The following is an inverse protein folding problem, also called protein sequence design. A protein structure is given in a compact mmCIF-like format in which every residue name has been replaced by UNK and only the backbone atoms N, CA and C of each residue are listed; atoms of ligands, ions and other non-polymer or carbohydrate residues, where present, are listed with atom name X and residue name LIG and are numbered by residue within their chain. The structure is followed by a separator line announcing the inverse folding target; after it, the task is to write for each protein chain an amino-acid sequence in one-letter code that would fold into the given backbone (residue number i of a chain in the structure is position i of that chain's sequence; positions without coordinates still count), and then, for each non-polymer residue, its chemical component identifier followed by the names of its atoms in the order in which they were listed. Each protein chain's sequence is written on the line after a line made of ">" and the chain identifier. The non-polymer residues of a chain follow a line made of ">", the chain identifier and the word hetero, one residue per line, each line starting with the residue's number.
data_IF_366858373062
#
_entry.id   IF_366858373062
#
_cell.length_a   1.000
_cell.length_b   1.000
_cell.length_c   1.000
_cell.angle_alpha   90.00
_cell.angle_beta   90.00
_cell.angle_gamma   90.00
#
_symmetry.space_group_name_H-M   'P 1'
#
loop_
_entity.id
_entity.type
_entity.pdbx_description
1 polymer ?
#
# COMPACT_ATOMS: atom_id res chain seq x y z
N UNK A 1 -10.34 24.76 22.56
CA UNK A 1 -11.03 23.68 22.78
C UNK A 1 -11.07 22.02 21.79
N UNK A 2 -10.80 21.29 21.38
CA UNK A 2 -10.98 20.08 20.49
C UNK A 2 -12.10 19.22 21.41
N UNK A 3 -12.84 19.53 20.79
CA UNK A 3 -14.49 18.66 21.53
C UNK A 3 -14.93 17.57 20.39
N UNK A 4 -13.63 16.83 19.66
CA UNK A 4 -13.91 15.92 18.63
C UNK A 4 -14.43 14.17 19.52
N UNK A 5 -14.86 14.20 20.23
CA UNK A 5 -15.38 12.65 20.89
C UNK A 5 -15.22 11.88 19.21
N UNK A 6 -14.72 10.81 19.11
CA UNK A 6 -15.13 9.71 17.74
C UNK A 6 -16.69 9.73 18.55
N UNK A 7 -17.12 9.67 16.89
CA UNK A 7 -18.73 9.48 16.50
C UNK A 7 -19.26 7.74 16.69
N UNK A 8 -19.70 7.36 16.92
CA UNK A 8 -20.33 5.86 17.13
C UNK A 8 -20.40 6.08 15.77
N UNK A 9 -19.84 4.55 14.39
CA UNK A 9 -20.61 4.22 13.19
C UNK A 9 -20.97 3.15 13.43
N UNK A 10 -22.06 3.15 12.52
CA UNK A 10 -23.03 1.57 13.02
C UNK A 10 -23.09 1.40 11.85
N UNK A 11 -23.12 -0.54 12.05
CA UNK A 11 -23.13 -1.70 11.08
C UNK A 11 -25.05 -0.58 9.85
N UNK A 12 -25.75 -0.62 10.82
CA UNK A 12 -26.97 -0.16 9.78
C UNK A 12 -27.01 0.63 9.10
N UNK A 13 -25.92 2.07 8.97
CA UNK A 13 -25.73 3.14 8.30
C UNK A 13 -24.81 2.93 7.48
N UNK A 14 -24.52 1.31 6.86
CA UNK A 14 -23.32 1.00 5.51
C UNK A 14 -23.92 1.33 4.36
N UNK A 15 -23.23 2.19 3.75
CA UNK A 15 -24.06 2.04 2.58
C UNK A 15 -22.69 1.77 1.71
N UNK A 16 -22.93 1.74 0.22
CA UNK A 16 -22.11 1.23 -1.33
C UNK A 16 -21.55 2.86 -1.40
N UNK A 17 -19.91 2.83 -1.45
CA UNK A 17 -19.28 4.00 -1.54
C UNK A 17 -19.77 4.58 -3.00
N UNK A 18 -19.33 5.55 -2.92
CA UNK A 18 -20.32 6.57 -4.50
C UNK A 18 -19.54 6.49 -5.47
N UNK A 19 -18.07 5.98 -5.06
CA UNK A 19 -16.98 5.77 -6.28
C UNK A 19 -16.38 4.89 -5.85
N UNK A 20 -16.42 4.10 -7.09
CA UNK A 20 -14.90 2.55 -6.94
C UNK A 20 -13.55 3.19 -7.78
N UNK A 21 -12.55 2.76 -7.18
CA UNK A 21 -11.83 2.36 -7.55
C UNK A 21 -11.23 1.62 -8.36
N UNK A 22 -11.11 0.88 -9.53
CA UNK A 22 -10.36 -0.70 -10.10
C UNK A 22 -9.25 -0.56 -10.30
N UNK A 23 -8.67 0.69 -10.44
CA UNK A 23 -6.74 0.99 -10.68
C UNK A 23 -5.99 1.99 -9.48
N UNK A 24 -5.17 1.31 -9.37
CA UNK A 24 -4.46 2.56 -8.48
C UNK A 24 -2.84 2.27 -9.54
N UNK A 25 -2.30 3.44 -9.27
CA UNK A 25 -0.63 3.19 -10.14
C UNK A 25 -0.27 4.38 -9.17
N UNK A 26 0.99 3.99 -8.42
CA UNK A 26 1.74 4.89 -7.27
C UNK A 26 3.32 4.82 -7.65
N UNK A 27 3.64 5.77 -7.59
CA UNK A 27 5.56 5.94 -7.54
C UNK A 27 5.66 6.91 -6.32
N UNK A 28 6.43 6.03 -5.64
CA UNK A 28 6.68 6.72 -4.57
C UNK A 28 8.49 7.01 -4.29
N UNK A 29 8.67 7.98 -4.11
CA UNK A 29 10.09 8.32 -3.95
C UNK A 29 10.72 8.82 -2.54
N UNK A 30 11.19 7.58 -1.78
CA UNK A 30 11.59 7.34 -0.46
C UNK A 30 12.33 8.78 0.10
N UNK A 31 12.08 9.16 0.92
CA UNK A 31 12.97 10.17 1.83
C UNK A 31 12.74 9.95 3.32
N UNK A 32 13.82 10.36 4.22
CA UNK A 32 13.48 10.79 5.86
C UNK A 32 12.17 11.11 6.36
N UNK A 33 12.40 12.20 5.70
CA UNK A 33 11.46 13.37 5.93
C UNK A 33 10.73 14.13 5.12
N UNK A 34 10.40 13.82 3.74
CA UNK A 34 10.16 14.29 2.85
C UNK A 34 9.70 12.98 1.38
N UNK A 35 8.94 11.71 2.11
CA UNK A 35 8.61 10.72 1.09
C UNK A 35 7.25 11.61 -0.09
N UNK A 36 7.48 11.61 -1.31
CA UNK A 36 7.21 12.04 -2.57
C UNK A 36 6.22 11.00 -2.80
N UNK A 37 4.83 10.51 -2.67
CA UNK A 37 3.95 9.93 -3.09
C UNK A 37 3.21 10.58 -4.70
N UNK A 38 3.00 10.27 -5.38
CA UNK A 38 2.18 10.38 -6.39
C UNK A 38 1.73 8.79 -6.97
N UNK A 39 -0.06 9.27 -6.58
CA UNK A 39 -0.92 8.55 -6.55
C UNK A 39 -1.93 9.11 -7.87
N UNK A 40 -1.90 7.57 -8.91
CA UNK A 40 -3.16 7.63 -10.02
C UNK A 40 -4.14 7.07 -9.82
N UNK A 41 -5.38 7.40 -9.80
CA UNK A 41 -6.51 6.44 -9.12
C UNK A 41 -7.34 6.76 -10.18
N UNK A 42 -7.83 5.70 -11.48
CA UNK A 42 -8.93 5.54 -12.15
C UNK A 42 -10.20 5.60 -11.49
N UNK A 43 -11.04 6.74 -11.20
CA UNK A 43 -11.99 7.00 -10.58
C UNK A 43 -13.33 6.60 -11.44
N UNK A 44 -14.60 5.76 -10.83
CA UNK A 44 -15.61 5.81 -11.59
C UNK A 44 -16.74 5.89 -10.57
N UNK A 45 -18.10 6.29 -11.13
CA UNK A 45 -19.07 6.12 -10.19
C UNK A 45 -19.71 4.77 -10.00
N UNK A 46 -20.20 4.59 -8.82
CA UNK A 46 -20.37 3.32 -8.10
C UNK A 46 -21.79 3.09 -8.89
N UNK A 47 -22.01 1.68 -9.66
CA UNK A 47 -24.01 2.00 -9.75
C UNK A 47 -24.81 1.15 -9.01
N UNK A 48 -23.81 0.81 -7.80
CA UNK A 48 -25.19 0.75 -7.15
C UNK A 48 -25.30 2.01 -5.79
N UNK A 49 -24.49 2.83 -6.13
CA UNK A 49 -24.88 4.38 -5.48
C UNK A 49 -25.90 4.38 -6.53
N UNK A 50 -27.07 5.73 -5.34
CA UNK A 50 -28.18 6.03 -5.65
C UNK A 50 -27.94 7.00 -7.12
N UNK A 51 -28.72 6.92 -7.56
CA UNK A 51 -28.88 8.39 -9.00
C UNK A 51 -28.49 10.20 -8.60
N UNK A 52 -27.60 10.60 -9.50
CA UNK A 52 -28.02 12.14 -9.38
C UNK A 52 -25.81 12.04 -8.91
N UNK A 53 -25.90 13.82 -9.35
CA UNK A 53 -24.39 13.53 -9.15
C UNK A 53 -24.19 13.89 -7.63
N UNK A 54 -23.03 13.69 -6.73
CA UNK A 54 -22.50 12.89 -5.95
C UNK A 54 -20.98 13.81 -5.92
N UNK A 55 -20.57 14.95 -4.61
CA UNK A 55 -19.24 14.98 -4.55
C UNK A 55 -18.29 13.36 -4.03
N UNK A 56 -16.88 14.06 -5.02
CA UNK A 56 -15.97 12.89 -4.34
C UNK A 56 -15.59 13.37 -3.14
N UNK A 57 -15.44 12.40 -1.89
CA UNK A 57 -14.90 11.92 -0.84
C UNK A 57 -13.53 11.23 -0.93
N UNK A 58 -12.68 11.75 -0.52
CA UNK A 58 -11.41 10.86 -0.18
C UNK A 58 -10.67 11.30 1.44
N UNK A 59 -10.47 9.74 2.09
CA UNK A 59 -9.75 10.10 3.18
C UNK A 59 -8.48 10.70 3.31
N UNK A 60 -8.03 11.14 3.98
CA UNK A 60 -6.75 11.74 3.98
C UNK A 60 -6.13 12.37 5.52
N UNK A 61 -4.97 12.02 5.76
CA UNK A 61 -4.89 12.63 7.31
C UNK A 61 -3.25 12.46 7.34
N UNK A 62 -2.79 14.06 8.21
CA UNK A 62 -1.14 14.53 7.72
C UNK A 62 -0.38 14.77 6.38
N UNK A 63 -1.25 14.89 5.70
CA UNK A 63 -0.49 14.73 4.33
C UNK A 63 -0.55 16.75 3.90
N UNK A 64 0.65 16.30 3.22
CA UNK A 64 1.00 17.78 2.42
C UNK A 64 0.72 17.52 0.88
N UNK A 65 -0.29 18.01 0.63
CA UNK A 65 -1.03 18.19 -0.79
C UNK A 65 0.12 19.30 -1.47
N UNK A 66 0.69 18.78 -2.36
CA UNK A 66 1.68 19.35 -3.43
C UNK A 66 1.03 19.56 -5.10
N UNK A 67 0.40 18.79 -5.37
CA UNK A 67 -0.86 18.95 -6.73
C UNK A 67 -1.67 17.92 -6.60
N UNK A 68 -2.67 18.43 -7.23
CA UNK A 68 -3.99 17.39 -7.92
C UNK A 68 -4.57 18.09 -9.29
N UNK A 69 -4.44 16.74 -9.70
CA UNK A 69 -5.06 17.04 -11.58
C UNK A 69 -6.29 16.00 -11.48
N UNK A 70 -7.28 16.52 -12.73
CA UNK A 70 -8.16 15.23 -12.54
C UNK A 70 -8.10 15.65 -14.63
N UNK A 71 -7.49 13.90 -15.01
CA UNK A 71 -7.16 13.71 -16.54
C UNK A 71 -6.20 14.68 -17.07
N UNK A 72 -4.79 14.92 -15.99
CA UNK A 72 -3.99 15.79 -16.28
C UNK A 72 -4.23 17.26 -16.21
N UNK A 73 -5.10 17.86 -16.12
CA UNK A 73 -5.49 19.01 -15.88
C UNK A 73 -5.00 19.36 -14.28
N UNK A 74 -4.43 20.64 -13.91
CA UNK A 74 -4.34 20.48 -12.58
C UNK A 74 -5.99 21.51 -12.42
N UNK A 75 -5.95 21.15 -10.70
CA UNK A 75 -7.00 21.66 -10.14
C UNK A 75 -6.46 22.47 -9.13
N UNK A 76 -7.21 24.04 -9.05
CA UNK A 76 -6.94 25.29 -8.51
C UNK A 76 -7.62 25.09 -6.82
N UNK A 77 -7.04 25.99 -6.52
CA UNK A 77 -7.55 26.48 -5.32
C UNK A 77 -9.62 27.01 -5.13
N UNK A 78 -9.78 26.47 -4.86
CA UNK A 78 -11.48 26.34 -4.99
C UNK A 78 -12.15 25.08 -6.03
N UNK A 79 -11.73 24.21 -6.60
CA UNK A 79 -12.49 23.16 -7.11
C UNK A 79 -12.18 22.10 -6.06
N UNK A 80 -11.42 22.20 -5.14
CA UNK A 80 -11.72 21.16 -4.36
C UNK A 80 -11.66 21.66 -3.01
N UNK A 81 -12.34 21.10 -1.73
CA UNK A 81 -11.96 21.41 -0.30
C UNK A 81 -10.90 20.46 0.05
N UNK A 82 -9.92 21.10 1.14
CA UNK A 82 -9.25 20.44 2.45
C UNK A 82 -10.00 20.21 3.26
N UNK A 83 -10.04 18.62 4.15
CA UNK A 83 -10.99 19.40 5.38
C UNK A 83 -9.39 18.40 6.60
N UNK A 84 -9.58 18.60 7.57
CA UNK A 84 -8.93 17.86 8.54
C UNK A 84 -8.52 16.53 8.53
N UNK A 85 -10.06 15.37 7.73
CA UNK A 85 -10.08 14.53 7.70
C UNK A 85 -9.39 13.89 5.81
N UNK A 86 -9.45 14.90 4.97
CA UNK A 86 -9.50 14.07 3.79
C UNK A 86 -9.73 15.47 2.70
N UNK A 87 -9.99 15.01 1.45
CA UNK A 87 -9.93 16.15 0.42
C UNK A 87 -11.74 15.46 0.29
N UNK A 88 -12.33 16.69 -0.76
CA UNK A 88 -13.60 16.72 -1.40
C UNK A 88 -13.24 17.49 -2.46
N UNK A 89 -13.98 16.40 -3.58
CA UNK A 89 -14.09 17.17 -4.98
C UNK A 89 -15.68 17.39 -5.05
N UNK A 90 -16.21 18.67 -5.13
CA UNK A 90 -17.87 19.01 -4.89
C UNK A 90 -18.86 18.16 -6.42
N UNK A 91 -17.58 18.71 -7.64
CA UNK A 91 -18.43 18.52 -8.78
C UNK A 91 -17.30 17.66 -9.84
N UNK A 92 -17.01 16.25 -9.44
CA UNK A 92 -16.36 15.57 -10.30
C UNK A 92 -16.90 15.43 -11.74
N UNK A 93 -16.03 15.15 -12.61
CA UNK A 93 -16.42 14.46 -14.34
C UNK A 93 -17.66 13.40 -13.85
N UNK A 94 -18.78 13.40 -14.37
CA UNK A 94 -19.62 12.02 -14.46
C UNK A 94 -19.38 10.81 -15.10
N UNK A 95 -17.98 10.95 -15.85
CA UNK A 95 -17.67 9.68 -17.01
C UNK A 95 -16.68 9.80 -16.27
N UNK A 96 -15.71 8.04 -15.90
CA UNK A 96 -14.78 7.65 -15.25
C UNK A 96 -13.47 8.70 -16.12
N UNK A 97 -12.87 8.95 -14.80
CA UNK A 97 -11.66 9.52 -15.01
C UNK A 97 -10.29 9.30 -14.10
N UNK A 98 -9.22 10.45 -13.92
CA UNK A 98 -8.38 9.72 -13.55
C UNK A 98 -7.79 10.99 -12.40
N UNK A 99 -7.53 10.76 -11.72
CA UNK A 99 -7.36 11.73 -10.30
C UNK A 99 -6.12 11.57 -10.36
N UNK A 100 -4.79 12.05 -9.76
CA UNK A 100 -3.46 12.53 -9.81
C UNK A 100 -3.45 13.15 -8.53
N UNK A 101 -3.02 12.58 -7.61
CA UNK A 101 -2.78 13.67 -6.15
C UNK A 101 -1.11 13.19 -6.05
N UNK A 102 -0.03 14.03 -6.10
CA UNK A 102 1.13 14.25 -5.04
C UNK A 102 1.21 14.58 -3.73
N UNK A 103 1.34 13.99 -3.21
CA UNK A 103 1.25 14.50 -1.45
C UNK A 103 2.65 13.97 -1.08
N UNK A 104 3.49 14.51 -0.17
CA UNK A 104 4.50 14.88 0.64
C UNK A 104 4.45 14.24 2.02
N UNK A 105 4.85 13.29 2.81
CA UNK A 105 4.57 12.77 4.33
C UNK A 105 5.98 12.69 4.82
N UNK A 106 6.03 12.55 6.00
CA UNK A 106 7.67 12.47 6.82
C UNK A 106 7.43 10.98 7.52
N UNK A 107 8.37 10.14 7.35
CA UNK A 107 8.02 8.68 7.70
C UNK A 107 9.00 8.50 8.91
N UNK A 108 9.75 9.22 9.49
CA UNK A 108 10.43 9.34 10.44
C UNK A 108 9.58 10.38 11.66
N UNK A 109 9.11 11.00 11.08
CA UNK A 109 8.68 11.56 12.24
C UNK A 109 7.13 11.09 12.71
N UNK A 110 6.69 9.45 12.48
CA UNK A 110 5.30 9.36 12.08
C UNK A 110 5.58 7.86 13.13
N UNK A 111 5.72 8.43 14.32
CA UNK A 111 5.65 7.69 15.64
C UNK A 111 4.46 7.38 15.94
N UNK A 112 2.87 7.16 14.93
CA UNK A 112 1.77 6.08 15.46
C UNK A 112 2.34 4.65 14.71
N UNK A 113 2.75 4.95 13.96
CA UNK A 113 3.03 3.04 13.06
C UNK A 113 2.40 2.82 12.26
N UNK A 114 1.74 3.86 11.66
CA UNK A 114 0.31 3.54 10.81
C UNK A 114 0.17 4.36 9.48
N UNK A 115 0.03 3.92 8.10
CA UNK A 115 0.85 4.25 7.23
C UNK A 115 2.09 3.93 6.47
N UNK A 116 2.69 4.93 5.98
CA UNK A 116 4.94 4.69 6.12
C UNK A 116 5.21 5.44 7.24
N UNK A 117 5.83 4.69 7.50
CA UNK A 117 7.20 4.59 8.82
C UNK A 117 8.00 4.52 8.87
N UNK A 118 8.87 4.61 9.40
CA UNK A 118 10.51 4.27 9.82
C UNK A 118 10.63 3.74 10.96
N UNK A 119 11.27 2.33 11.03
CA UNK A 119 11.60 1.38 12.12
C UNK A 119 12.86 0.68 12.07
N UNK A 120 13.79 1.76 13.04
CA UNK A 120 15.52 1.10 12.60
C UNK A 120 16.15 1.84 11.61
N UNK A 121 15.82 2.64 10.64
CA UNK A 121 16.28 2.82 9.55
C UNK A 121 15.72 2.41 8.51
N UNK A 122 14.63 1.25 8.61
CA UNK A 122 13.70 0.36 7.56
C UNK A 122 12.38 1.38 7.12
N UNK A 123 12.40 1.73 6.04
CA UNK A 123 10.54 1.74 5.59
C UNK A 123 9.37 1.02 5.71
N UNK A 124 8.62 0.84 6.50
CA UNK A 124 7.56 -0.20 6.32
C UNK A 124 5.93 0.71 6.30
N UNK A 125 5.22 -0.17 6.06
CA UNK A 125 3.93 0.34 6.32
C UNK A 125 3.45 -0.58 7.22
N UNK A 126 1.80 0.21 7.78
CA UNK A 126 0.85 -0.68 8.24
C UNK A 126 -0.43 0.26 8.02
N UNK A 127 -1.06 -0.46 7.25
CA UNK A 127 -2.18 0.24 6.76
C UNK A 127 -3.82 -0.33 7.21
N UNK A 128 -3.78 -1.21 8.11
CA UNK A 128 -5.08 -1.84 8.83
C UNK A 128 -5.06 -1.25 9.95
N UNK A 129 -6.22 -0.61 10.52
CA UNK A 129 -7.67 -0.41 9.34
C UNK A 129 -7.48 0.51 8.54
N UNK A 130 -7.09 1.59 8.91
CA UNK A 130 -7.53 2.85 8.06
C UNK A 130 -5.99 3.55 8.37
N UNK A 131 -5.35 3.02 7.79
CA UNK A 131 -3.47 3.66 7.37
C UNK A 131 -3.06 4.19 6.44
N UNK A 132 -3.53 3.30 4.69
CA UNK A 132 -3.60 4.19 3.87
C UNK A 132 -4.16 5.36 3.84
N UNK A 133 -4.72 5.88 4.17
CA UNK A 133 -5.06 7.40 4.33
C UNK A 133 -4.27 7.98 4.93
N UNK A 134 -2.98 7.65 5.31
CA UNK A 134 -1.47 8.58 5.73
C UNK A 134 -0.22 8.53 4.65
N UNK A 135 -1.02 7.66 3.84
CA UNK A 135 0.28 7.84 2.19
C UNK A 135 -0.62 8.45 1.82
N UNK A 136 -1.98 8.55 0.73
CA UNK A 136 -1.97 9.29 -0.07
C UNK A 136 -4.24 9.29 -0.23
N UNK A 137 -4.41 10.07 -1.05
CA UNK A 137 -5.08 10.49 -0.78
C UNK A 137 -6.23 9.26 -0.97
N UNK A 138 -7.72 8.61 -0.84
CA UNK A 138 -7.91 7.48 -1.04
C UNK A 138 -9.45 7.02 -0.25
N UNK A 139 -10.13 5.88 -0.82
CA UNK A 139 -11.22 5.70 -0.46
C UNK A 139 -11.02 4.77 0.85
N UNK A 140 -10.50 5.25 1.98
CA UNK A 140 -9.95 4.02 2.57
C UNK A 140 -10.88 3.24 3.52
N UNK A 141 -11.20 2.14 3.09
CA UNK A 141 -12.69 1.33 3.65
C UNK A 141 -12.39 -0.31 2.68
N UNK A 142 -12.56 -1.17 2.92
CA UNK A 142 -12.69 -2.44 2.74
C UNK A 142 -13.40 -2.99 1.53
N UNK A 143 -14.42 -2.65 0.81
CA UNK A 143 -15.37 -2.67 -0.03
C UNK A 143 -14.93 -1.63 -1.35
N UNK A 144 -14.06 -1.20 -1.11
CA UNK A 144 -13.25 -0.71 -2.30
C UNK A 144 -12.05 -1.45 -2.67
N UNK A 145 -12.21 -2.02 -3.73
CA UNK A 145 -11.00 -3.34 -4.43
C UNK A 145 -10.00 -2.49 -5.74
N UNK A 146 -9.20 -2.68 -5.81
CA UNK A 146 -8.33 -1.82 -6.40
C UNK A 146 -7.05 -2.65 -7.15
N UNK A 147 -6.65 -3.14 -8.13
CA UNK A 147 -5.43 -3.37 -8.70
C UNK A 147 -4.31 -2.15 -8.47
N UNK A 148 -3.15 -2.68 -8.29
CA UNK A 148 -1.94 -1.99 -7.55
C UNK A 148 -0.78 -1.99 -8.30
N UNK A 149 -0.27 -1.00 -8.93
CA UNK A 149 0.99 -0.78 -9.62
C UNK A 149 1.71 0.35 -8.69
N UNK A 150 3.16 -0.73 -8.38
CA UNK A 150 3.56 0.62 -7.15
C UNK A 150 5.24 0.61 -7.61
N UNK A 151 5.46 2.02 -7.90
CA UNK A 151 6.78 2.14 -8.29
C UNK A 151 7.43 2.38 -7.06
N UNK A 152 8.25 1.89 -6.79
CA UNK A 152 9.34 2.66 -5.71
C UNK A 152 10.93 2.72 -5.90
N UNK A 153 11.11 4.29 -5.75
CA UNK A 153 12.25 4.71 -5.62
C UNK A 153 13.20 5.41 -4.55
N UNK A 154 14.51 4.91 -4.14
CA UNK A 154 15.47 5.25 -3.08
C UNK A 154 16.60 5.66 -3.68
N UNK A 155 17.24 6.39 -2.93
CA UNK A 155 19.26 6.09 -2.74
C UNK A 155 19.16 5.27 -2.09
N UNK A 156 20.42 4.16 -3.11
CA UNK A 156 20.74 2.54 -2.71
C UNK A 156 21.60 2.54 -1.51
N UNK A 157 21.83 3.56 -0.69
CA UNK A 157 22.42 4.17 0.67
C UNK A 157 21.55 3.74 1.85
N UNK A 158 20.60 4.37 1.20
CA UNK A 158 19.19 4.86 2.38
C UNK A 158 18.43 3.12 2.39
N UNK A 159 17.98 2.87 1.39
CA UNK A 159 17.34 1.43 1.00
C UNK A 159 17.70 0.29 -0.21
N UNK A 160 18.66 -0.54 -0.34
CA UNK A 160 19.44 -1.42 -0.66
C UNK A 160 18.11 -2.63 -1.55
N UNK A 161 16.78 -2.12 -0.80
CA UNK A 161 15.73 -3.65 -0.55
C UNK A 161 14.43 -2.68 -1.60
N UNK A 162 13.73 -2.58 -1.75
CA UNK A 162 12.70 -2.01 -2.47
C UNK A 162 11.81 -3.24 -2.51
N UNK A 163 10.21 -3.24 -1.73
CA UNK A 163 9.37 -3.98 -1.59
C UNK A 163 8.12 -3.99 -1.95
N UNK A 164 7.18 -4.59 -2.35
CA UNK A 164 5.87 -4.38 -2.58
C UNK A 164 4.79 -5.07 -2.74
N UNK A 165 3.61 -5.69 -2.60
CA UNK A 165 2.52 -6.25 -3.06
C UNK A 165 2.94 -7.08 -4.55
N UNK A 166 2.35 -8.32 -4.77
CA UNK A 166 2.30 -8.58 -6.14
C UNK A 166 4.02 -9.02 -6.45
N UNK A 167 3.96 -8.86 -8.27
CA UNK A 167 5.15 -9.41 -8.81
C UNK A 167 5.96 -8.14 -8.99
N UNK A 168 7.34 -8.68 -9.05
CA UNK A 168 8.26 -8.01 -9.58
C UNK A 168 8.90 -7.96 -11.31
N UNK A 169 8.19 -6.85 -11.90
CA UNK A 169 8.34 -6.44 -13.40
C UNK A 169 9.10 -5.82 -13.93
N UNK A 170 9.54 -4.82 -13.11
CA UNK A 170 10.99 -3.82 -13.74
C UNK A 170 11.75 -3.56 -12.50
N UNK A 171 12.99 -3.36 -12.53
CA UNK A 171 13.66 -2.65 -12.14
C UNK A 171 14.49 -1.64 -12.89
N UNK A 172 15.24 -1.03 -12.08
CA UNK A 172 16.73 -0.03 -13.02
C UNK A 172 17.66 0.89 -11.73
N UNK A 173 18.64 1.48 -12.24
CA UNK A 173 19.09 2.47 -11.40
C UNK A 173 19.25 3.13 -11.94
N UNK A 174 19.64 4.54 -11.26
CA UNK A 174 20.53 5.46 -11.43
C UNK A 174 21.92 6.03 -11.02
N UNK A 175 22.88 5.65 -11.43
CA UNK A 175 24.10 5.49 -10.62
C UNK A 175 25.20 7.18 -10.59
N UNK A 176 24.11 8.24 -11.37
CA UNK A 176 24.65 9.47 -11.14
C UNK A 176 23.62 10.05 -10.11
N UNK A 177 22.50 9.62 -9.67
CA UNK A 177 22.05 9.86 -9.00
C UNK A 177 21.80 9.09 -7.36
N UNK A 178 22.44 8.38 -7.18
CA UNK A 178 22.69 7.02 -6.70
C UNK A 178 21.18 6.48 -6.10
N UNK A 179 20.44 6.29 -7.14
CA UNK A 179 19.49 5.66 -6.80
C UNK A 179 19.24 4.88 -7.81
N UNK A 180 17.61 4.24 -6.84
CA UNK A 180 17.02 3.06 -7.72
C UNK A 180 15.93 2.72 -7.59
N UNK A 181 15.35 1.76 -8.41
CA UNK A 181 14.00 1.50 -8.39
C UNK A 181 13.70 0.37 -8.46
N UNK A 182 12.36 -0.21 -8.34
CA UNK A 182 11.58 -1.40 -8.26
C UNK A 182 10.17 -1.58 -9.03
N UNK A 183 9.54 -1.80 -9.68
CA UNK A 183 7.90 -1.97 -10.25
C UNK A 183 7.62 -3.19 -9.50
N UNK A 184 6.15 -3.02 -9.00
CA UNK A 184 5.25 -3.93 -8.40
C UNK A 184 4.16 -3.83 -8.99
N UNK A 185 3.76 -5.18 -9.40
CA UNK A 185 2.15 -5.45 -9.93
C UNK A 185 1.81 -6.54 -9.41
N UNK A 186 0.25 -6.29 -8.43
CA UNK A 186 -0.33 -7.35 -7.83
C UNK A 186 -1.84 -7.48 -9.09
N UNK A 187 -1.52 -8.47 -9.64
CA UNK A 187 -2.77 -8.83 -10.79
C UNK A 187 -4.34 -8.84 -10.01
N UNK A 188 -4.30 -8.88 -8.77
CA UNK A 188 -5.61 -9.20 -8.03
C UNK A 188 -6.19 -8.03 -7.27
N UNK A 189 -7.22 -7.70 -7.17
CA UNK A 189 -8.09 -6.52 -6.51
C UNK A 189 -8.42 -6.64 -5.24
N UNK A 190 -7.56 -5.47 -4.39
CA UNK A 190 -7.56 -5.86 -3.01
C UNK A 190 -8.02 -4.52 -2.38
N UNK A 191 -8.52 -4.50 -1.11
CA UNK A 191 -8.32 -3.39 -0.18
C UNK A 191 -7.31 -2.99 0.21
N UNK A 192 -7.22 -1.14 0.30
CA UNK A 192 -6.25 -0.74 0.72
C UNK A 192 -5.36 -0.77 1.89
N UNK A 193 -5.64 -1.32 3.13
CA UNK A 193 -5.44 -1.94 4.14
C UNK A 193 -4.57 -3.44 4.19
N UNK A 194 -4.40 -3.84 2.78
CA UNK A 194 -3.45 -5.00 2.03
C UNK A 194 -2.70 -4.33 1.43
N UNK A 195 -2.77 -2.86 1.35
CA UNK A 195 -1.37 -2.66 1.00
C UNK A 195 -0.08 -2.31 1.28
N UNK A 196 1.54 -3.21 1.20
CA UNK A 196 2.54 -2.78 1.29
C UNK A 196 3.58 -2.05 0.70
N UNK A 197 4.38 -1.84 1.27
CA UNK A 197 5.93 -0.99 1.01
C UNK A 197 6.38 -1.80 1.95
N UNK A 198 8.20 -1.89 1.73
CA UNK A 198 9.17 -2.01 2.29
C UNK A 198 10.60 -1.59 1.75
N UNK A 199 11.19 -0.59 2.19
CA UNK A 199 12.24 -0.10 2.05
C UNK A 199 13.52 -0.24 2.98
N UNK A 200 14.88 -0.95 2.25
CA UNK A 200 15.72 -0.84 3.48
C UNK A 200 16.91 -1.48 2.95
N UNK A 201 18.16 -1.72 4.11
CA UNK A 201 19.13 -2.53 4.30
C UNK A 201 18.71 -4.08 4.56
N UNK A 202 18.19 -4.66 3.77
CA UNK A 202 18.27 -5.89 4.07
C UNK A 202 18.89 -7.12 3.37
N UNK A 203 19.24 -8.40 4.55
CA UNK A 203 19.11 -9.08 3.89
C UNK A 203 17.68 -10.69 3.56
N UNK A 204 17.75 -11.71 2.49
CA UNK A 204 17.05 -12.37 2.53
C UNK A 204 17.41 -13.51 2.86
N UNK A 205 16.85 -14.87 3.59
CA UNK A 205 17.21 -16.12 3.25
C UNK A 205 15.73 -16.28 2.57
N UNK A 206 15.81 -17.60 0.97
CA UNK A 206 15.19 -17.79 0.36
C UNK A 206 14.90 -19.08 0.10
N UNK A 207 14.02 -19.87 0.17
CA UNK A 207 13.62 -21.07 -0.54
C UNK A 207 12.31 -20.67 -1.47
N UNK A 208 11.37 -21.90 -2.64
CA UNK A 208 11.02 -22.59 -3.01
C UNK A 208 10.11 -23.16 -2.24
N UNK A 209 8.36 -23.27 -3.29
CA UNK A 209 7.36 -24.14 -2.67
C UNK A 209 6.78 -24.55 -3.72
N UNK A 210 6.75 -25.28 -4.40
CA UNK A 210 5.83 -26.26 -5.60
C UNK A 210 4.05 -26.57 -5.24
N UNK A 211 3.01 -26.11 -5.74
CA UNK A 211 1.64 -25.92 -5.39
C UNK A 211 1.13 -27.35 -5.89
N UNK A 212 0.00 -27.51 -5.51
CA UNK A 212 -0.58 -28.85 -6.25
C UNK A 212 -0.91 -28.90 -7.52
N UNK A 213 -1.21 -27.42 -8.34
CA UNK A 213 -1.35 -27.42 -9.43
C UNK A 213 0.42 -27.62 -10.53
N UNK A 214 1.22 -27.28 -9.32
CA UNK A 214 2.62 -27.47 -10.33
C UNK A 214 3.51 -26.52 -10.28
N UNK A 215 2.84 -25.40 -10.07
CA UNK A 215 3.29 -23.68 -9.76
C UNK A 215 4.27 -23.69 -8.99
N UNK A 216 5.55 -23.02 -9.30
CA UNK A 216 6.84 -23.17 -8.69
C UNK A 216 6.77 -21.46 -7.73
N UNK A 217 6.71 -21.65 -6.92
CA UNK A 217 6.49 -20.73 -6.04
C UNK A 217 8.15 -20.24 -5.47
N UNK A 218 8.52 -19.04 -5.24
CA UNK A 218 9.58 -18.28 -4.53
C UNK A 218 9.01 -18.02 -3.24
N UNK A 219 9.34 -18.49 -1.81
CA UNK A 219 9.28 -17.99 -0.75
C UNK A 219 10.70 -17.32 -0.13
N UNK A 220 10.21 -15.79 0.15
CA UNK A 220 11.70 -15.43 0.60
C UNK A 220 11.17 -14.10 2.04
N UNK A 221 12.24 -14.78 2.59
CA UNK A 221 12.20 -13.83 4.53
C UNK A 221 13.02 -12.94 4.34
N UNK A 222 12.80 -11.67 4.66
CA UNK A 222 14.07 -10.53 4.55
C UNK A 222 13.82 -9.90 5.89
N UNK A 223 14.97 -9.63 6.17
CA UNK A 223 15.45 -9.54 7.83
C UNK A 223 16.46 -8.61 7.90
N UNK A 224 16.61 -7.75 8.93
CA UNK A 224 17.95 -7.55 8.88
C UNK A 224 19.09 -8.14 9.08
N UNK A 225 20.34 -7.21 8.47
CA UNK A 225 21.93 -8.15 8.05
C UNK A 225 22.20 -8.77 9.43
N UNK A 226 22.70 -10.01 9.18
CA UNK A 226 23.52 -11.11 10.51
C UNK A 226 21.87 -11.74 11.25
N UNK A 227 20.85 -11.52 10.93
CA UNK A 227 19.62 -12.56 11.08
C UNK A 227 19.29 -13.19 10.35
N UNK A 228 19.95 -13.79 9.40
CA UNK A 228 19.23 -14.84 7.97
C UNK A 228 19.06 -16.32 8.55
N UNK A 229 20.03 -16.49 9.74
CA UNK A 229 20.04 -18.19 10.30
C UNK A 229 18.74 -18.20 11.33
N UNK A 230 18.35 -17.15 11.58
CA UNK A 230 17.14 -17.11 12.74
C UNK A 230 15.82 -17.37 11.54
N UNK A 231 15.69 -17.56 10.02
CA UNK A 231 14.49 -17.24 9.14
C UNK A 231 14.44 -19.24 9.10
N UNK A 232 14.83 -20.29 9.37
CA UNK A 232 15.43 -21.31 8.63
C UNK A 232 13.84 -21.99 9.31
N UNK A 233 13.35 -21.87 10.23
CA UNK A 233 12.30 -22.34 11.26
C UNK A 233 10.69 -21.39 10.61
N UNK A 234 11.07 -20.27 10.65
CA UNK A 234 10.01 -19.42 9.51
C UNK A 234 9.30 -19.77 8.34
N UNK A 235 10.86 -20.19 7.81
CA UNK A 235 10.45 -20.83 6.29
C UNK A 235 9.61 -22.00 6.23
N UNK A 236 10.49 -23.14 6.93
CA UNK A 236 9.39 -24.24 7.20
C UNK A 236 8.07 -24.47 7.41
N UNK A 237 7.97 -23.81 8.73
CA UNK A 237 6.38 -22.91 8.85
C UNK A 237 5.54 -22.79 7.76
N UNK A 238 6.25 -21.72 6.93
CA UNK A 238 5.46 -21.21 5.96
C UNK A 238 5.05 -22.42 4.87
N UNK A 239 6.12 -23.03 4.94
CA UNK A 239 5.76 -24.61 3.67
C UNK A 239 4.94 -25.04 4.20
N UNK A 240 5.13 -25.35 5.33
CA UNK A 240 3.68 -26.14 5.87
C UNK A 240 2.44 -25.51 5.96
N UNK A 241 2.28 -24.72 6.36
CA UNK A 241 1.28 -24.00 6.06
C UNK A 241 0.48 -23.72 4.91
N UNK A 242 1.19 -23.49 3.46
CA UNK A 242 0.99 -23.93 2.52
C UNK A 242 1.09 -25.24 1.98
N UNK A 243 1.24 -25.59 2.15
CA UNK A 243 0.93 -27.50 2.16
C UNK A 243 -0.49 -27.93 2.57
N UNK A 244 -0.62 -27.70 3.98
CA UNK A 244 -1.53 -27.65 4.62
C UNK A 244 -3.30 -27.10 4.46
N UNK A 245 -3.32 -25.62 4.20
CA UNK A 245 -3.80 -25.23 3.23
C UNK A 245 -4.61 -26.21 1.23
N UNK A 246 -3.57 -26.69 0.95
CA UNK A 246 -3.72 -27.50 -0.18
C UNK A 246 -4.48 -28.78 0.36
N UNK A 247 -3.64 -29.24 1.22
CA UNK A 247 -4.38 -30.94 1.71
C UNK A 247 -5.81 -30.63 2.15
N UNK A 248 -5.77 -29.88 3.29
CA UNK A 248 -7.23 -29.55 4.05
C UNK A 248 -7.96 -28.97 3.34
N UNK A 249 -8.28 -27.70 2.91
CA UNK A 249 -8.92 -26.90 2.09
C UNK A 249 -8.68 -26.56 0.76
N UNK A 250 -8.06 -27.90 0.12
CA UNK A 250 -7.66 -27.04 -1.69
C UNK A 250 -7.70 -25.73 -2.11
N UNK A 251 -6.88 -25.04 -1.19
CA UNK A 251 -6.20 -23.93 -1.33
C UNK A 251 -5.28 -23.50 -2.02
N UNK A 252 -4.34 -22.95 -3.34
CA UNK A 252 -3.61 -23.01 -3.53
C UNK A 252 -3.02 -21.78 -3.74
N UNK A 253 -1.72 -21.31 -3.53
CA UNK A 253 -1.02 -19.76 -3.47
C UNK A 253 -1.22 -19.64 -5.08
N UNK A 254 -1.60 -18.08 -5.32
CA UNK A 254 -1.70 -17.42 -6.44
C UNK A 254 -1.11 -16.36 -6.83
N UNK A 255 0.04 -16.44 -6.26
CA UNK A 255 1.62 -15.17 -6.56
C UNK A 255 2.43 -16.32 -7.36
N UNK A 256 3.58 -15.60 -7.68
CA UNK A 256 4.79 -16.35 -7.87
C UNK A 256 5.70 -16.05 -6.81
N UNK A 257 5.63 -15.24 -6.11
CA UNK A 257 6.21 -14.76 -4.92
C UNK A 257 5.64 -14.56 -3.86
N UNK A 258 6.30 -15.06 -2.49
CA UNK A 258 5.74 -15.09 -0.96
C UNK A 258 6.98 -14.46 -0.54
N UNK A 259 6.25 -13.24 0.11
CA UNK A 259 7.69 -11.90 0.81
C UNK A 259 6.98 -12.23 2.20
N UNK A 260 7.88 -12.65 2.99
CA UNK A 260 7.69 -12.04 4.73
C UNK A 260 8.92 -11.16 4.93
N UNK A 261 8.64 -10.60 5.83
CA UNK A 261 9.53 -9.23 6.33
C UNK A 261 9.56 -9.06 7.94
N UNK A 262 10.78 -9.28 8.40
CA UNK A 262 10.67 -8.92 10.02
C UNK A 262 11.27 -7.71 10.38
N UNK A 263 10.62 -6.82 11.24
CA UNK A 263 10.77 -5.92 11.77
C UNK A 263 10.75 -5.85 12.93
N UNK A 264 11.82 -4.39 13.37
CA UNK A 264 12.00 -4.80 15.13
C UNK A 264 10.80 -4.02 15.65
N UNK A 265 10.47 -2.73 15.15
CA UNK A 265 9.12 -1.84 15.88
C UNK A 265 8.07 -2.07 15.23
N UNK A 266 6.98 -3.07 15.49
CA UNK A 266 5.74 -3.32 14.44
C UNK A 266 4.65 -3.02 15.90
N UNK A 267 3.59 -2.49 15.48
CA UNK A 267 2.32 -2.40 16.76
C UNK A 267 1.49 -3.67 16.58
N UNK A 268 1.37 -4.27 15.51
CA UNK A 268 0.65 -5.83 15.45
C UNK A 268 1.32 -6.94 15.67
N UNK A 269 0.99 -7.61 15.93
CA UNK A 269 2.12 -9.49 15.82
C UNK A 269 2.60 -9.96 14.66
N UNK A 270 1.51 -9.71 13.68
CA UNK A 270 1.85 -10.35 12.03
C UNK A 270 1.17 -9.22 11.45
N UNK A 271 1.17 -8.68 10.03
CA UNK A 271 0.35 -8.67 9.34
C UNK A 271 0.43 -9.04 7.71
N UNK A 272 -1.12 -9.43 7.04
CA UNK A 272 -0.93 -10.27 6.18
C UNK A 272 -1.48 -9.44 4.50
N UNK A 273 -0.53 -8.65 4.57
CA UNK A 273 -0.27 -7.65 3.25
C UNK A 273 -0.16 -8.68 2.32
N UNK A 274 -0.85 -8.50 1.38
CA UNK A 274 -1.21 -9.76 0.05
C UNK A 274 0.23 -9.53 -0.91
N UNK A 275 0.80 -10.90 -0.57
CA UNK A 275 2.14 -11.65 -1.09
C UNK A 275 3.25 -10.45 -0.13
N UNK A 276 3.40 -9.61 1.00
CA UNK A 276 4.80 -9.35 1.32
C UNK A 276 4.22 -9.09 2.95
N UNK A 277 4.04 -10.25 3.37
CA UNK A 277 3.73 -10.02 4.98
C UNK A 277 5.06 -9.44 6.03
N UNK A 278 4.27 -8.14 6.79
CA UNK A 278 5.16 -7.76 7.61
C UNK A 278 4.82 -8.89 9.41
N UNK A 279 6.39 -8.72 9.79
CA UNK A 279 6.32 -9.51 11.23
C UNK A 279 7.14 -8.62 12.12
#
# INVERSE_FOLDING_TARGET
>A
MKTDTPRPIYLKDYRPPEYLIPSVDLDIALAPHETRVRSRLKVRRNPKSGDGPAPLHLDGVQLHLDRLAIDGVALRAGDYELTEGGLVVPRPPEKAFTLEAVTLIDPDANKALSGLYRSRGIYCTQCEAEGFRRITYFLDRPDVLSRYRTRIEADIDEAGSLLSNGNLVERGNDPRRRRHYAVWKDPFPKPCYLFALVGGNLSSTASSFRTMSGRDVELRIYTEPGKEERCVWALDALKRSMRWDEERFAREYDLDVFMIVAVSDFNMGAMENKGLNIF
#
